data_IF_230948796240
#
_entry.id   IF_230948796240
#
_cell.length_a   1.000
_cell.length_b   1.000
_cell.length_c   1.000
_cell.angle_alpha   90.00
_cell.angle_beta   90.00
_cell.angle_gamma   90.00
#
_symmetry.space_group_name_H-M   'P 1'
#
loop_
_entity.id
_entity.type
_entity.pdbx_description
1 polymer ?
#
# COMPACT_ATOMS: atom_id res chain seq x y z
N UNK A 1 -12.36 7.62 -6.06
CA UNK A 1 -11.77 7.33 -4.59
C UNK A 1 -13.30 7.17 -3.81
N UNK A 2 -13.08 6.45 -3.06
CA UNK A 2 -14.22 6.37 -1.82
C UNK A 2 -13.71 6.37 -0.47
N UNK A 3 -13.27 7.14 0.28
CA UNK A 3 -12.63 7.33 1.34
C UNK A 3 -13.41 7.65 2.29
N UNK A 4 -14.67 7.59 2.30
CA UNK A 4 -15.09 7.64 4.11
C UNK A 4 -16.21 6.50 3.93
N UNK A 5 -15.56 5.68 5.14
CA UNK A 5 -16.19 4.33 5.43
C UNK A 5 -17.76 4.78 5.81
N UNK A 6 -18.93 3.45 5.33
CA UNK A 6 -20.90 3.53 5.66
C UNK A 6 -20.46 3.30 7.19
N UNK A 7 -21.39 4.77 8.11
CA UNK A 7 -21.24 5.04 9.25
C UNK A 7 -21.51 3.81 10.27
N UNK A 8 -22.76 2.67 9.69
CA UNK A 8 -22.56 1.32 10.30
C UNK A 8 -21.73 0.53 10.40
N UNK A 9 -20.73 0.51 9.71
CA UNK A 9 -19.78 -0.07 9.95
C UNK A 9 -18.53 0.55 11.27
N UNK A 10 -18.87 1.31 10.93
CA UNK A 10 -18.08 2.71 12.46
C UNK A 10 -18.62 2.22 13.68
N UNK A 11 -17.56 1.70 14.85
CA UNK A 11 -17.83 1.93 16.50
C UNK A 11 -16.55 2.86 16.97
N UNK A 12 -17.25 4.05 17.66
CA UNK A 12 -16.54 4.49 18.69
C UNK A 12 -16.67 4.38 20.19
N UNK A 13 -15.10 4.39 20.56
CA UNK A 13 -14.83 4.40 22.20
C UNK A 13 -14.19 5.69 22.20
N UNK A 14 -13.64 6.35 23.52
CA UNK A 14 -12.89 7.22 24.07
C UNK A 14 -11.72 7.02 23.51
N UNK A 15 -11.36 7.78 22.25
CA UNK A 15 -10.42 8.73 21.66
C UNK A 15 -10.08 7.23 20.53
N UNK A 16 -11.06 6.72 20.28
CA UNK A 16 -10.80 5.71 19.18
C UNK A 16 -12.22 5.64 18.62
N UNK A 17 -11.82 5.22 17.23
CA UNK A 17 -12.78 4.49 15.77
C UNK A 17 -12.31 3.34 15.32
N UNK A 18 -13.21 2.50 15.24
CA UNK A 18 -12.90 1.31 14.77
C UNK A 18 -13.76 1.08 13.83
N UNK A 19 -13.06 0.79 12.18
CA UNK A 19 -14.46 0.86 11.36
C UNK A 19 -14.16 -0.80 10.70
N UNK A 20 -15.01 -1.57 10.39
CA UNK A 20 -15.17 -2.96 10.00
C UNK A 20 -15.15 -2.92 8.68
N UNK A 21 -14.24 -2.98 7.76
CA UNK A 21 -14.33 -3.03 6.37
C UNK A 21 -14.97 -4.43 5.62
N UNK A 22 -14.46 -5.74 6.23
CA UNK A 22 -14.60 -6.87 5.74
C UNK A 22 -15.00 -7.38 7.28
N UNK A 23 -15.31 -9.02 7.19
CA UNK A 23 -15.47 -10.07 7.69
C UNK A 23 -13.79 -9.95 8.73
N UNK A 24 -12.44 -9.65 7.92
CA UNK A 24 -10.99 -10.04 7.90
C UNK A 24 -10.39 -8.54 8.30
N UNK A 25 -10.76 -7.49 8.09
CA UNK A 25 -9.94 -6.54 7.98
C UNK A 25 -10.73 -4.79 9.21
N UNK A 26 -9.93 -4.79 9.81
CA UNK A 26 -10.47 -3.75 10.64
C UNK A 26 -9.67 -2.45 10.24
N UNK A 27 -10.38 -1.38 9.80
CA UNK A 27 -9.18 0.12 10.54
C UNK A 27 -9.36 0.02 12.22
N UNK A 28 -8.30 0.66 12.49
CA UNK A 28 -8.13 1.29 13.84
C UNK A 28 -7.81 2.56 14.20
N UNK A 29 -8.34 3.29 14.32
CA UNK A 29 -8.09 5.00 14.75
C UNK A 29 -7.99 5.33 16.19
N UNK A 30 -7.06 5.64 16.58
CA UNK A 30 -6.81 6.36 17.86
C UNK A 30 -6.44 7.88 17.86
N UNK A 31 -7.18 8.83 18.34
CA UNK A 31 -7.00 10.30 18.42
C UNK A 31 -7.46 11.04 19.44
N UNK A 32 -6.30 11.43 20.53
CA UNK A 32 -7.71 11.83 22.15
C UNK A 32 -8.29 13.03 21.71
N UNK A 33 -8.25 13.67 20.78
CA UNK A 33 -9.02 14.73 19.70
C UNK A 33 -10.70 14.45 19.14
N UNK A 34 -10.41 13.52 19.22
CA UNK A 34 -11.44 12.79 18.27
C UNK A 34 -11.35 13.13 16.78
N UNK A 35 -10.51 13.87 16.51
CA UNK A 35 -10.47 14.51 14.93
C UNK A 35 -10.00 13.46 13.72
N UNK A 36 -10.80 12.16 13.49
CA UNK A 36 -10.79 11.24 12.88
C UNK A 36 -10.87 11.65 11.53
N UNK A 37 -9.60 11.04 10.61
CA UNK A 37 -9.47 11.83 9.15
C UNK A 37 -9.76 10.52 8.43
N UNK A 38 -10.90 11.24 7.49
CA UNK A 38 -11.36 10.21 6.28
C UNK A 38 -11.29 10.42 4.96
N UNK A 39 -10.23 11.18 5.03
CA UNK A 39 -9.45 11.56 3.23
C UNK A 39 -8.94 10.33 3.10
N UNK A 40 -8.67 10.29 1.65
CA UNK A 40 -7.97 8.95 1.04
C UNK A 40 -5.96 8.93 1.44
N UNK A 41 -5.64 7.99 2.09
CA UNK A 41 -4.10 8.28 1.91
C UNK A 41 -3.88 7.70 0.75
N UNK A 42 -2.48 7.95 0.41
CA UNK A 42 -1.20 7.20 -0.74
C UNK A 42 -1.46 5.69 -0.77
N UNK A 43 -1.97 5.00 0.73
CA UNK A 43 -2.20 3.51 0.87
C UNK A 43 -3.60 3.12 0.61
N UNK A 44 -4.61 3.72 0.93
CA UNK A 44 -5.79 3.62 1.16
C UNK A 44 -6.95 4.73 0.89
N UNK A 45 -7.63 4.23 -0.31
CA UNK A 45 -8.83 4.90 -1.24
C UNK A 45 -10.23 4.65 -1.18
N UNK A 46 -10.35 3.47 -0.81
CA UNK A 46 -11.74 2.89 -0.87
C UNK A 46 -12.30 2.49 0.42
N UNK A 47 -12.89 3.10 1.48
CA UNK A 47 -13.14 2.85 2.70
C UNK A 47 -14.29 2.53 2.82
N UNK A 48 -15.34 3.10 1.63
CA UNK A 48 -16.78 2.54 1.44
C UNK A 48 -16.88 1.53 0.99
N UNK A 49 -17.07 0.50 2.10
CA UNK A 49 -17.41 -1.40 1.60
C UNK A 49 -18.89 -1.12 2.03
N UNK A 50 -19.32 -2.82 1.31
CA UNK A 50 -20.31 -3.30 2.12
C UNK A 50 -20.35 -3.44 3.59
N UNK A 51 -21.07 -2.94 4.50
CA UNK A 51 -21.26 -3.58 5.99
C UNK A 51 -21.39 -4.98 5.83
N UNK A 52 -19.93 -5.81 6.51
CA UNK A 52 -19.95 -7.29 6.80
C UNK A 52 -20.60 -7.46 8.14
N UNK A 53 -21.31 -8.48 8.23
CA UNK A 53 -21.54 -8.95 9.81
C UNK A 53 -21.18 -8.91 10.89
N UNK A 54 -21.09 -7.92 12.17
CA UNK A 54 -20.36 -8.05 13.03
C UNK A 54 -21.56 -7.76 14.55
N UNK A 55 -21.22 -8.11 15.63
CA UNK A 55 -21.86 -8.02 16.84
C UNK A 55 -21.05 -7.28 17.67
N UNK A 56 -21.54 -6.47 19.06
CA UNK A 56 -20.54 -5.30 19.40
C UNK A 56 -21.42 -5.79 20.83
N UNK A 57 -20.42 -5.49 21.86
CA UNK A 57 -21.05 -5.48 23.21
C UNK A 57 -20.36 -4.44 24.10
N UNK A 58 -20.38 -4.03 24.86
CA UNK A 58 -19.60 -2.99 25.91
C UNK A 58 -20.47 -3.60 27.40
N UNK A 59 -19.38 -3.96 28.46
CA UNK A 59 -19.56 -4.19 29.42
C UNK A 59 -18.44 -3.59 30.48
N UNK A 60 -18.50 -3.08 31.52
CA UNK A 60 -16.99 -2.47 32.69
C UNK A 60 -16.37 -1.45 32.02
N UNK A 61 -16.86 -0.63 31.29
CA UNK A 61 -15.46 0.17 30.32
C UNK A 61 -14.60 -0.58 28.83
N UNK A 62 -14.64 -2.10 28.86
CA UNK A 62 -14.71 -2.87 28.06
C UNK A 62 -15.68 -2.56 26.35
N UNK A 63 -14.75 -2.34 25.52
CA UNK A 63 -16.02 -2.75 23.94
C UNK A 63 -15.20 -4.29 23.36
N UNK A 64 -16.13 -5.28 23.44
CA UNK A 64 -15.84 -6.31 21.79
C UNK A 64 -16.84 -6.55 21.29
N UNK A 65 -15.89 -6.25 19.88
CA UNK A 65 -16.44 -6.22 18.84
C UNK A 65 -16.13 -7.91 17.90
N UNK A 66 -17.05 -8.67 17.12
CA UNK A 66 -16.88 -9.81 16.81
C UNK A 66 -17.55 -9.75 15.22
N UNK A 67 -16.71 -10.51 14.58
CA UNK A 67 -16.68 -10.74 12.98
C UNK A 67 -16.68 -12.07 13.14
N UNK A 68 -16.75 -12.89 11.97
CA UNK A 68 -17.18 -14.12 11.63
C UNK A 68 -15.53 -15.12 11.95
N UNK A 69 -14.27 -14.14 11.32
CA UNK A 69 -12.83 -14.37 11.32
C UNK A 69 -12.46 -13.76 12.90
N UNK A 70 -12.33 -12.50 13.40
CA UNK A 70 -11.60 -11.87 14.71
C UNK A 70 -12.98 -11.87 15.84
N UNK A 71 -12.01 -11.72 16.70
CA UNK A 71 -12.81 -10.86 18.14
C UNK A 71 -11.80 -9.64 18.64
N UNK A 72 -12.28 -8.63 18.46
CA UNK A 72 -10.98 -7.32 18.94
C UNK A 72 -11.87 -7.14 20.38
N UNK A 73 -11.00 -6.63 21.39
CA UNK A 73 -10.95 -5.99 23.11
C UNK A 73 -10.32 -4.93 23.18
N UNK A 74 -11.19 -3.90 23.10
CA UNK A 74 -10.70 -2.56 23.74
C UNK A 74 -11.05 -2.28 24.86
N UNK A 75 -10.32 -1.90 25.65
CA UNK A 75 -10.45 -1.06 27.20
C UNK A 75 -10.23 0.36 26.89
N UNK A 76 -10.59 1.50 27.00
CA UNK A 76 -10.65 2.91 27.29
C UNK A 76 -10.03 3.34 28.18
N UNK A 77 -9.48 2.29 28.92
CA UNK A 77 -8.23 2.52 30.39
C UNK A 77 -7.18 2.97 29.12
N UNK A 78 -6.42 4.24 29.96
CA UNK A 78 -5.48 4.41 29.40
C UNK A 78 -5.59 4.89 28.15
N UNK A 79 -6.62 5.77 27.74
CA UNK A 79 -7.11 6.29 26.01
C UNK A 79 -6.15 7.43 25.64
N UNK A 80 -5.73 7.90 26.84
CA UNK A 80 -4.80 9.57 26.31
C UNK A 80 -3.72 9.14 26.28
N UNK A 81 -3.15 7.92 26.15
CA UNK A 81 -1.57 7.60 26.35
C UNK A 81 -1.78 6.47 24.45
N UNK A 82 -2.81 6.19 23.99
CA UNK A 82 -3.07 5.75 23.19
C UNK A 82 -3.05 4.22 23.02
N UNK A 83 -2.85 3.34 21.87
CA UNK A 83 -2.84 1.98 22.00
C UNK A 83 -1.70 1.29 22.50
N UNK A 84 -2.02 0.33 23.61
CA UNK A 84 -0.73 -0.85 24.76
C UNK A 84 -1.62 -1.92 23.92
N UNK A 85 -0.26 -2.86 24.57
CA UNK A 85 -0.33 -4.29 24.53
C UNK A 85 -1.89 -4.35 25.53
N UNK A 86 -2.16 -3.90 26.89
CA UNK A 86 -3.15 -4.50 27.72
C UNK A 86 -4.64 -3.49 27.12
N UNK A 87 -4.54 -2.55 26.19
CA UNK A 87 -5.72 -2.03 25.82
C UNK A 87 -6.03 -2.40 24.56
N UNK A 88 -5.65 -3.47 23.71
CA UNK A 88 -5.80 -3.20 22.43
C UNK A 88 -5.49 -4.84 21.86
N UNK A 89 -6.37 -5.94 21.92
CA UNK A 89 -6.37 -6.76 21.63
C UNK A 89 -7.00 -7.79 20.61
N UNK A 90 -6.81 -8.15 19.92
CA UNK A 90 -7.15 -8.77 18.38
C UNK A 90 -7.21 -10.29 18.61
N UNK A 91 -8.20 -11.14 18.69
CA UNK A 91 -7.93 -12.69 18.59
C UNK A 91 -8.62 -13.26 17.30
N UNK A 92 -7.40 -14.06 16.72
CA UNK A 92 -7.95 -15.12 15.30
C UNK A 92 -8.83 -15.69 15.60
N UNK A 93 -11.00 -16.09 15.47
CA UNK A 93 -11.36 -16.84 15.59
C UNK A 93 -10.70 -18.50 15.79
N UNK A 94 -10.37 -18.75 14.17
CA UNK A 94 -10.06 -19.99 13.62
C UNK A 94 -8.88 -20.31 14.91
N UNK A 95 -7.69 -19.90 15.02
CA UNK A 95 -6.21 -19.84 14.52
C UNK A 95 -5.99 -19.56 16.42
N UNK A 96 -6.83 -19.44 17.34
CA UNK A 96 -7.22 -18.90 18.47
C UNK A 96 -5.96 -18.44 18.33
N UNK A 97 -5.40 -17.78 17.62
CA UNK A 97 -3.78 -16.54 18.24
C UNK A 97 -4.65 -15.16 18.81
N UNK A 98 -3.86 -15.04 19.78
CA UNK A 98 -4.62 -13.34 19.95
C UNK A 98 -3.19 -12.68 19.95
N UNK A 99 -3.63 -11.42 18.81
CA UNK A 99 -2.54 -10.47 18.64
C UNK A 99 -2.66 -9.04 19.69
N UNK A 100 -1.69 -9.01 20.25
CA UNK A 100 -1.39 -7.60 21.11
C UNK A 100 -1.03 -6.20 20.34
N UNK A 101 -1.40 -5.32 20.87
CA UNK A 101 -0.99 -4.53 20.15
C UNK A 101 0.99 -4.12 20.58
N UNK A 102 1.05 -3.67 19.23
CA UNK A 102 2.78 -4.00 19.48
C UNK A 102 3.33 -4.88 19.63
N UNK A 103 2.33 -5.91 19.48
CA UNK A 103 3.53 -7.22 19.04
C UNK A 103 4.07 -7.66 17.94
N UNK A 104 5.34 -7.30 17.64
CA UNK A 104 6.18 -8.19 16.40
C UNK A 104 5.89 -8.97 15.99
N UNK A 105 5.46 -9.18 14.49
CA UNK A 105 5.42 -10.26 13.43
C UNK A 105 6.11 -10.91 13.11
N UNK A 106 7.47 -11.80 13.75
CA UNK A 106 7.82 -12.99 13.32
C UNK A 106 7.76 -13.55 12.18
N UNK A 107 6.61 -13.45 11.91
CA UNK A 107 6.49 -15.37 10.92
C UNK A 107 6.13 -14.34 9.32
N UNK A 108 6.54 -12.99 9.11
CA UNK A 108 6.16 -12.34 8.22
C UNK A 108 7.10 -12.73 6.97
N UNK A 109 6.34 -12.92 5.92
CA UNK A 109 6.86 -13.07 4.70
C UNK A 109 7.22 -12.29 3.14
N UNK A 110 7.69 -10.99 4.41
CA UNK A 110 8.00 -9.81 4.05
C UNK A 110 7.14 -9.48 2.48
N UNK A 111 7.64 -8.00 2.35
CA UNK A 111 7.35 -7.63 1.42
C UNK A 111 7.90 -6.66 0.34
N UNK A 112 8.18 -5.47 -0.09
CA UNK A 112 9.28 -5.24 -0.99
C UNK A 112 10.40 -4.03 -0.53
N UNK A 113 10.56 -3.56 -1.73
CA UNK A 113 11.88 -2.34 -1.04
C UNK A 113 11.37 -1.63 -1.98
N UNK A 114 11.40 -0.16 -1.12
CA UNK A 114 10.97 0.96 -1.90
C UNK A 114 11.60 1.59 -3.54
N UNK A 115 12.64 1.42 -2.88
CA UNK A 115 13.74 1.54 -4.11
C UNK A 115 15.24 0.88 -3.86
N UNK A 116 15.42 0.49 -5.39
CA UNK A 116 16.89 -0.47 -5.34
C UNK A 116 17.95 0.83 -5.97
N UNK A 117 17.67 1.90 -6.23
CA UNK A 117 18.80 3.05 -6.29
C UNK A 117 19.61 2.97 -5.37
N UNK A 118 21.22 2.48 -6.33
CA UNK A 118 22.11 2.92 -5.49
C UNK A 118 22.74 1.52 -4.24
N UNK A 119 21.36 0.39 -4.98
CA UNK A 119 21.38 -1.00 -3.75
C UNK A 119 22.31 -1.93 -4.40
N UNK A 120 23.53 -2.31 -4.04
CA UNK A 120 24.47 -3.44 -4.78
C UNK A 120 24.65 -4.33 -3.42
N UNK A 121 23.84 -5.56 -4.45
CA UNK A 121 24.07 -7.21 -3.43
C UNK A 121 22.36 -7.09 -2.87
N UNK A 122 22.22 -7.86 -1.61
CA UNK A 122 21.35 -8.34 -1.36
C UNK A 122 21.09 -6.96 -0.20
N UNK A 123 19.62 -6.58 -0.45
CA UNK A 123 19.04 -5.62 0.79
C UNK A 123 17.89 -5.73 1.32
N UNK A 124 17.63 -5.53 2.48
CA UNK A 124 16.30 -6.03 3.58
C UNK A 124 15.03 -5.34 2.87
N UNK A 125 14.30 -6.64 2.69
CA UNK A 125 13.00 -6.21 2.41
C UNK A 125 11.96 -5.22 4.18
N UNK A 126 10.97 -4.70 3.80
CA UNK A 126 10.18 -4.04 4.74
C UNK A 126 8.99 -5.23 5.17
N UNK A 127 8.14 -5.14 5.90
CA UNK A 127 7.44 -6.21 6.09
C UNK A 127 5.89 -5.80 5.49
N UNK A 128 5.35 -7.22 4.43
CA UNK A 128 4.73 -7.28 3.67
C UNK A 128 3.55 -7.63 4.75
N UNK A 129 2.22 -7.58 4.01
CA UNK A 129 1.06 -8.48 4.29
C UNK A 129 0.91 -9.25 4.88
N UNK A 130 1.55 -10.77 4.26
CA UNK A 130 1.34 -11.95 3.94
C UNK A 130 2.50 -12.36 5.26
N UNK A 131 1.91 -13.22 6.53
CA UNK A 131 2.60 -13.96 7.37
C UNK A 131 1.75 -15.16 7.60
N UNK A 132 3.03 -15.99 7.95
CA UNK A 132 2.16 -17.21 8.68
C UNK A 132 1.98 -17.22 10.51
N UNK A 133 1.76 -15.96 10.76
CA UNK A 133 1.02 -16.00 12.21
C UNK A 133 -0.21 -15.72 11.84
N UNK A 134 -0.85 -15.20 10.41
CA UNK A 134 -2.02 -15.48 10.26
C UNK A 134 -2.59 -14.49 10.40
N UNK A 135 -2.05 -13.20 10.60
CA UNK A 135 -2.54 -11.69 10.65
C UNK A 135 -1.29 -10.54 10.43
N UNK A 136 -1.86 -9.42 10.03
CA UNK A 136 -0.71 -8.43 9.93
C UNK A 136 -1.60 -7.18 10.32
N UNK A 137 0.06 -6.04 10.63
CA UNK A 137 -1.18 -4.57 10.90
C UNK A 137 0.01 -3.59 10.10
N UNK A 138 -0.59 -3.37 9.21
CA UNK A 138 -0.42 -2.25 7.78
C UNK A 138 -0.71 -0.69 8.95
N UNK A 139 0.33 0.31 8.99
CA UNK A 139 0.77 1.10 9.80
C UNK A 139 0.47 2.39 8.53
N UNK A 140 -0.85 3.19 8.55
CA UNK A 140 -0.64 4.08 7.66
C UNK A 140 -0.75 5.59 8.39
N UNK A 141 -0.43 5.71 9.57
CA UNK A 141 -0.26 6.68 10.11
C UNK A 141 0.36 8.26 9.97
N UNK A 142 1.60 7.46 8.87
CA UNK A 142 2.75 8.46 8.48
C UNK A 142 2.37 8.47 7.01
N UNK A 143 1.64 8.22 6.39
CA UNK A 143 1.23 8.26 4.83
C UNK A 143 0.59 9.92 4.83
N UNK A 144 0.92 10.43 3.56
CA UNK A 144 -0.01 11.41 2.97
C UNK A 144 -1.40 11.23 2.72
N UNK A 145 -1.89 12.05 2.78
CA UNK A 145 -3.38 12.24 2.35
C UNK A 145 -3.96 12.65 1.07
N UNK A 146 -4.97 12.87 -0.34
CA UNK A 146 -4.73 13.67 -1.18
C UNK A 146 -6.22 14.20 -0.76
N UNK A 147 -5.56 15.74 -1.10
CA UNK A 147 -6.58 16.38 -0.53
C UNK A 147 -7.79 17.10 -1.76
N UNK A 148 -8.57 18.12 -1.89
CA UNK A 148 -9.87 18.11 -3.06
C UNK A 148 -9.68 18.05 -4.17
N UNK A 149 -8.22 19.12 -4.20
CA UNK A 149 -7.68 18.87 -5.67
C UNK A 149 -6.54 17.39 -6.33
N UNK A 150 -6.56 16.41 -5.09
CA UNK A 150 -5.56 15.62 -5.95
C UNK A 150 -4.69 15.50 -5.70
N UNK A 151 -3.83 16.79 -4.73
CA UNK A 151 -2.56 16.37 -4.39
C UNK A 151 -2.42 16.39 -2.76
N UNK A 152 -1.34 15.12 -3.00
CA UNK A 152 -0.67 15.07 -1.78
C UNK A 152 -0.39 16.22 -0.54
N UNK A 153 -0.32 16.11 0.87
CA UNK A 153 -0.34 16.54 2.00
C UNK A 153 -0.33 15.93 3.03
N UNK A 154 1.26 16.43 3.61
CA UNK A 154 0.69 15.75 5.06
C UNK A 154 -0.35 15.45 6.06
N UNK A 155 -0.39 14.50 7.23
CA UNK A 155 -1.59 14.64 7.88
C UNK A 155 -1.83 16.14 9.24
N UNK A 156 -2.55 16.34 9.08
CA UNK A 156 -3.33 17.09 10.33
C UNK A 156 -2.26 17.17 11.35
N UNK A 157 -1.25 17.84 12.02
CA UNK A 157 -0.30 17.52 13.36
C UNK A 157 -0.90 17.43 14.46
N UNK A 158 -0.66 16.14 14.75
CA UNK A 158 -1.16 15.84 16.20
C UNK A 158 0.16 14.59 16.60
N UNK A 159 0.66 14.49 18.09
CA UNK A 159 1.77 13.89 18.19
C UNK A 159 1.36 12.16 18.82
N UNK A 160 0.47 12.06 18.33
CA UNK A 160 -0.57 10.68 19.10
C UNK A 160 -1.40 10.15 18.16
N UNK A 161 -1.49 10.61 17.09
CA UNK A 161 -2.63 9.94 16.38
C UNK A 161 -2.13 8.38 15.46
N UNK A 162 -2.94 7.40 15.23
CA UNK A 162 -2.81 6.32 14.83
C UNK A 162 -3.86 6.03 13.89
N UNK A 163 -3.00 5.19 12.79
CA UNK A 163 -4.45 4.35 11.65
C UNK A 163 -3.94 3.62 11.32
N UNK A 164 -4.49 2.59 11.71
CA UNK A 164 -3.91 1.35 11.78
C UNK A 164 -5.12 0.08 10.75
N UNK A 165 -4.36 -0.72 9.99
CA UNK A 165 -5.22 -1.81 9.42
C UNK A 165 -4.74 -2.92 10.08
N UNK A 166 -5.77 -3.82 10.21
CA UNK A 166 -5.49 -5.12 10.98
C UNK A 166 -6.29 -6.04 10.12
N UNK A 167 -5.49 -7.62 9.81
CA UNK A 167 -5.75 -8.40 8.37
C UNK A 167 -5.83 -9.29 9.25
N UNK A 168 -6.71 -10.14 9.46
CA UNK A 168 -6.95 -11.63 10.47
C UNK A 168 -7.04 -12.59 8.93
N UNK A 169 -6.22 -13.12 8.53
CA UNK A 169 -7.06 -14.15 7.77
C UNK A 169 -6.38 -15.62 7.69
N UNK A 170 -5.43 -15.53 8.60
CA UNK A 170 -4.82 -17.10 9.02
C UNK A 170 -4.11 -17.36 7.70
N UNK A 171 -4.53 -18.83 7.52
CA UNK A 171 -3.92 -19.22 6.07
C UNK A 171 -3.94 -18.78 4.97
N UNK A 172 -5.20 -18.19 5.02
CA UNK A 172 -5.72 -17.95 3.28
C UNK A 172 -5.24 -16.14 3.32
N UNK A 173 -3.99 -16.53 2.78
CA UNK A 173 -3.66 -15.77 2.26
C UNK A 173 -4.26 -14.75 0.95
N UNK A 174 -5.11 -15.53 0.07
CA UNK A 174 -5.43 -15.16 -0.79
C UNK A 174 -6.47 -14.14 -0.80
N UNK A 175 -7.33 -14.44 0.88
CA UNK A 175 -7.96 -13.79 0.99
C UNK A 175 -7.57 -12.34 1.80
N UNK A 176 -6.49 -12.71 2.23
CA UNK A 176 -5.58 -11.25 2.69
C UNK A 176 -5.25 -10.45 1.62
N UNK A 177 -4.97 -10.79 0.60
CA UNK A 177 -4.69 -9.93 -0.80
C UNK A 177 -6.34 -9.30 -1.28
N UNK A 178 -7.00 -10.00 -1.32
CA UNK A 178 -8.53 -10.11 -2.12
C UNK A 178 -9.02 -8.45 -1.27
N UNK A 179 -8.84 -8.75 0.24
CA UNK A 179 -9.38 -7.46 1.08
C UNK A 179 -8.77 -6.31 1.07
N UNK A 180 -7.20 -6.69 0.88
CA UNK A 180 -6.34 -5.53 0.47
C UNK A 180 -6.76 -5.00 -0.36
N UNK A 181 -7.18 -5.49 -1.67
CA UNK A 181 -7.48 -5.21 -2.84
C UNK A 181 -8.64 -3.88 -2.67
N UNK A 182 -9.60 -4.26 -1.98
CA UNK A 182 -11.13 -3.75 -1.83
C UNK A 182 -10.78 -2.26 -1.49
N UNK A 183 -9.50 -1.85 -0.56
CA UNK A 183 -9.77 -0.68 0.24
C UNK A 183 -8.37 -0.37 -0.48
N UNK A 184 -7.03 -0.97 -1.10
CA UNK A 184 -5.78 -0.05 -1.82
C UNK A 184 -6.69 0.32 -2.94
N UNK A 185 -7.20 -0.44 -4.32
CA UNK A 185 -7.56 -0.33 -5.07
C UNK A 185 -7.03 -1.71 -5.78
N UNK A 186 -7.96 -2.13 -7.11
CA UNK A 186 -7.69 -3.50 -7.44
C UNK A 186 -6.45 -3.23 -8.86
N UNK A 187 -5.35 -3.98 -8.56
CA UNK A 187 -4.04 -3.86 -9.65
C UNK A 187 -4.84 -4.07 -11.02
N UNK A 188 -4.86 -3.48 -11.94
CA UNK A 188 -5.24 -3.03 -13.22
C UNK A 188 -4.92 -4.34 -14.05
N UNK A 189 -4.98 -4.22 -15.33
CA UNK A 189 -4.74 -5.63 -16.17
C UNK A 189 -4.03 -4.73 -17.03
N UNK A 190 -2.46 -5.78 -16.98
CA UNK A 190 -1.25 -5.04 -17.84
C UNK A 190 -1.81 -5.03 -19.53
N UNK A 191 -1.42 -3.81 -20.15
CA UNK A 191 -1.68 -4.24 -21.63
C UNK A 191 -0.95 -5.65 -22.10
N UNK A 192 -1.16 -6.33 -22.65
CA UNK A 192 -0.81 -7.98 -23.33
C UNK A 192 1.00 -7.72 -23.59
N UNK A 193 0.95 -6.75 -24.25
CA UNK A 193 2.15 -6.56 -24.72
C UNK A 193 4.10 -6.33 -23.88
N UNK A 194 3.19 -6.16 -22.50
CA UNK A 194 4.08 -6.30 -21.58
C UNK A 194 4.30 -7.06 -20.84
N UNK A 195 3.56 -8.56 -21.04
CA UNK A 195 3.93 -9.91 -20.91
C UNK A 195 5.06 -10.31 -21.34
N UNK A 196 5.38 -10.01 -23.01
CA UNK A 196 6.44 -10.48 -23.92
C UNK A 196 7.80 -9.97 -23.31
N UNK A 197 8.78 -10.55 -24.53
CA UNK A 197 10.29 -9.81 -24.37
C UNK A 197 10.39 -8.74 -24.37
N UNK A 198 11.82 -7.94 -23.51
CA UNK A 198 12.06 -6.64 -23.35
C UNK A 198 13.41 -6.57 -24.28
N UNK A 199 13.70 -5.65 -24.86
CA UNK A 199 14.98 -5.24 -25.03
C UNK A 199 15.47 -3.87 -24.39
N UNK A 200 16.33 -3.25 -23.85
CA UNK A 200 17.04 -2.48 -22.98
C UNK A 200 18.31 -2.71 -22.85
N UNK A 201 18.88 -1.33 -23.17
CA UNK A 201 20.63 -1.25 -22.93
C UNK A 201 20.64 0.07 -22.80
N UNK A 202 21.25 0.51 -21.95
CA UNK A 202 22.00 1.95 -22.03
C UNK A 202 22.54 2.03 -22.75
N UNK A 203 22.56 2.91 -23.97
CA UNK A 203 23.20 2.86 -25.17
C UNK A 203 22.69 3.89 -26.35
N UNK A 204 23.53 4.86 -26.57
CA UNK A 204 22.88 6.19 -27.19
C UNK A 204 22.29 5.64 -28.81
N UNK A 205 21.75 5.29 -28.93
CA UNK A 205 20.84 4.69 -30.07
C UNK A 205 20.68 6.10 -31.32
N UNK A 206 20.92 5.53 -32.33
CA UNK A 206 19.97 6.59 -33.67
C UNK A 206 19.02 5.50 -33.94
N UNK A 207 18.08 5.93 -34.95
CA UNK A 207 17.04 5.73 -35.20
C UNK A 207 17.53 4.54 -36.30
N UNK A 208 18.46 4.89 -37.00
CA UNK A 208 19.13 3.93 -38.11
C UNK A 208 19.33 2.54 -37.24
N UNK A 209 20.20 2.74 -36.25
CA UNK A 209 20.86 1.46 -35.48
C UNK A 209 19.72 0.67 -35.02
N UNK A 210 18.47 1.57 -34.19
CA UNK A 210 17.29 0.85 -33.86
C UNK A 210 16.11 0.23 -34.64
N UNK A 211 16.22 0.51 -35.73
CA UNK A 211 15.92 0.06 -37.14
C UNK A 211 16.10 -0.94 -37.52
N UNK A 212 17.97 -1.14 -37.71
CA UNK A 212 18.26 -2.09 -37.92
C UNK A 212 18.36 -3.12 -36.73
N UNK A 213 18.17 -2.57 -35.56
CA UNK A 213 17.92 -3.57 -34.54
C UNK A 213 16.31 -4.54 -34.85
N UNK A 214 15.45 -3.56 -34.68
CA UNK A 214 14.26 -4.30 -34.82
C UNK A 214 13.87 -5.16 -36.21
N UNK A 215 14.92 -4.84 -37.76
CA UNK A 215 15.22 -6.18 -38.55
C UNK A 215 15.71 -7.08 -38.04
N UNK A 216 16.72 -6.81 -37.45
CA UNK A 216 17.30 -8.12 -36.88
C UNK A 216 16.40 -9.06 -35.88
N UNK A 217 15.72 -8.29 -34.92
CA UNK A 217 14.63 -9.35 -34.83
C UNK A 217 14.20 -10.53 -35.10
N UNK A 218 13.33 -9.50 -35.94
CA UNK A 218 12.56 -10.54 -37.42
C UNK A 218 13.56 -11.44 -38.06
N UNK A 219 14.29 -10.98 -38.50
CA UNK A 219 15.15 -11.69 -39.52
C UNK A 219 15.66 -12.94 -38.59
N UNK A 220 15.73 -13.02 -37.22
CA UNK A 220 15.87 -14.52 -36.49
C UNK A 220 14.83 -14.83 -35.56
N UNK A 221 13.88 -14.37 -36.14
CA UNK A 221 12.57 -15.14 -35.88
C UNK A 221 12.69 -14.87 -34.00
N UNK A 222 13.56 -14.39 -33.61
CA UNK A 222 13.17 -13.62 -32.29
C UNK A 222 12.25 -12.63 -31.48
N UNK A 223 11.06 -13.58 -30.86
CA UNK A 223 10.10 -12.89 -31.00
C UNK A 223 10.54 -11.17 -29.63
N UNK A 224 10.18 -9.86 -29.74
CA UNK A 224 10.17 -9.10 -29.21
C UNK A 224 8.55 -8.56 -29.14
N UNK A 225 8.81 -7.66 -27.87
CA UNK A 225 7.36 -6.86 -27.32
C UNK A 225 7.41 -5.42 -27.02
N UNK A 226 8.49 -5.41 -26.36
CA UNK A 226 8.72 -4.09 -25.84
C UNK A 226 10.56 -3.81 -26.24
N UNK A 227 11.06 -2.13 -26.99
CA UNK A 227 11.72 -1.90 -26.91
C UNK A 227 12.23 -0.28 -26.38
N UNK A 228 13.30 -0.54 -25.14
CA UNK A 228 13.06 0.71 -24.66
C UNK A 228 14.79 1.56 -25.13
N UNK A 229 14.14 3.04 -25.43
CA UNK A 229 15.29 3.82 -25.50
C UNK A 229 15.59 4.57 -24.43
N UNK A 230 16.67 4.35 -24.06
CA UNK A 230 17.53 4.86 -23.12
C UNK A 230 18.10 6.16 -22.89
N UNK A 231 17.80 7.45 -22.23
CA UNK A 231 18.53 8.51 -21.88
C UNK A 231 18.77 9.25 -23.15
N UNK A 232 19.44 9.14 -24.20
CA UNK A 232 20.43 9.75 -25.66
C UNK A 232 18.75 10.39 -26.37
N UNK A 233 17.62 9.23 -26.78
CA UNK A 233 16.93 9.68 -27.21
C UNK A 233 16.20 11.16 -27.13
N UNK A 234 16.66 12.40 -25.71
CA UNK A 234 16.22 13.01 -25.45
C UNK A 234 17.94 13.99 -25.47
N UNK A 235 17.62 15.76 -25.74
CA UNK A 235 18.69 16.45 -25.74
C UNK A 235 19.48 16.01 -24.26
N UNK A 236 21.09 15.62 -24.37
CA UNK A 236 21.08 15.16 -22.99
C UNK A 236 23.23 16.11 -22.64
N UNK A 237 22.98 16.95 -23.63
CA UNK A 237 24.29 18.12 -23.52
C UNK A 237 23.68 19.38 -24.59
N UNK A 238 23.01 20.30 -23.47
CA UNK A 238 22.40 21.68 -24.22
C UNK A 238 24.10 22.48 -23.77
N UNK A 239 24.27 22.76 -22.72
CA UNK A 239 25.66 23.17 -22.31
C UNK A 239 26.42 23.59 -21.10
N UNK A 240 27.05 23.53 -20.35
CA UNK A 240 28.01 22.98 -19.22
C UNK A 240 26.93 23.74 -18.07
N UNK A 241 26.28 24.70 -17.90
CA UNK A 241 25.57 25.04 -17.56
C UNK A 241 24.14 23.92 -17.33
N UNK A 242 23.77 23.13 -17.70
CA UNK A 242 23.07 22.24 -17.77
C UNK A 242 23.24 20.92 -17.31
N UNK A 243 22.39 20.52 -16.28
CA UNK A 243 22.72 19.00 -16.27
C UNK A 243 21.95 18.00 -16.99
N UNK A 244 22.75 16.86 -17.79
CA UNK A 244 22.06 15.94 -18.98
C UNK A 244 20.92 15.10 -18.63
N UNK A 245 20.11 15.53 -17.54
CA UNK A 245 18.75 15.50 -17.26
C UNK A 245 18.19 16.48 -17.62
N UNK A 246 17.78 16.93 -18.84
CA UNK A 246 17.24 17.88 -19.73
C UNK A 246 15.72 17.31 -19.92
N UNK A 247 14.41 18.53 -20.55
CA UNK A 247 13.54 18.10 -20.34
C UNK A 247 13.09 16.90 -21.60
N UNK A 248 11.61 16.81 -22.37
CA UNK A 248 11.58 15.65 -23.33
C UNK A 248 11.65 15.94 -24.76
N UNK A 249 12.58 17.32 -24.83
CA UNK A 249 13.04 16.95 -26.52
C UNK A 249 13.66 16.21 -26.88
N UNK A 250 13.16 15.29 -28.23
CA UNK A 250 13.89 14.50 -28.80
C UNK A 250 15.19 15.24 -29.51
N UNK A 251 16.04 14.53 -29.48
CA UNK A 251 17.39 14.50 -30.14
C UNK A 251 17.59 14.53 -31.66
N UNK A 252 17.18 15.41 -32.36
CA UNK A 252 17.26 15.44 -33.64
C UNK A 252 18.43 14.95 -34.41
N UNK A 253 19.43 15.13 -33.90
CA UNK A 253 20.45 14.37 -34.58
C UNK A 253 20.55 12.63 -34.26
N UNK A 254 20.11 11.84 -33.27
CA UNK A 254 19.68 10.80 -33.75
C UNK A 254 18.61 10.08 -34.20
N UNK A 255 17.40 11.30 -33.85
CA UNK A 255 16.25 10.61 -33.83
C UNK A 255 15.33 11.94 -34.84
N UNK A 256 15.79 12.02 -36.42
CA UNK A 256 15.45 12.90 -37.04
C UNK A 256 13.95 12.76 -37.41
N UNK A 257 13.29 11.59 -37.54
CA UNK A 257 11.67 11.67 -37.54
C UNK A 257 11.16 10.42 -36.64
#
# INVERSE_FOLDING_TARGET
MKPVARPEAMVRAPGVRITVLTERLLRLEHDPAEEFVDRASQVVWYREQPVPAFDMERSDGELILRTEALTLRYTGRSAAAGFTPDNLQISLNEQKTTWHYGQPDRENLLGTCRTLDQVSGATPLELGLLSRAGWTVLDDSQTLLFNEQGWLEPRPAGSETRDLYFLAYGLDFKSCLTDYSKIAGKTPLLPRWVLGNWWSRFWRYSQAELQGLMAAFREHEVPLSVCIVDMDWHLTNISETVSGWTGYTWNQELFPD
#
